data_IF_555922987057
#
_entry.id   IF_555922987057
#
_cell.length_a   1.000
_cell.length_b   1.000
_cell.length_c   1.000
_cell.angle_alpha   90.00
_cell.angle_beta   90.00
_cell.angle_gamma   90.00
#
_symmetry.space_group_name_H-M   'P 1'
#
loop_
_entity.id
_entity.type
_entity.pdbx_description
1 polymer ?
#
# COMPACT_ATOMS: atom_id res chain seq x y z
N UNK A 1 2.03 -35.43 78.04
CA UNK A 1 3.35 -35.64 76.97
C UNK A 1 2.81 -35.83 75.61
N UNK A 2 1.29 -35.39 75.02
CA UNK A 2 0.99 -35.71 73.76
C UNK A 2 0.62 -34.34 72.62
N UNK A 3 0.59 -33.24 73.44
CA UNK A 3 0.51 -32.16 72.84
C UNK A 3 0.98 -31.46 71.94
N UNK A 4 2.38 -31.61 71.82
CA UNK A 4 3.67 -31.41 71.18
C UNK A 4 4.09 -31.88 69.89
N UNK A 5 3.46 -33.21 69.08
CA UNK A 5 3.31 -34.15 68.36
C UNK A 5 2.44 -32.93 67.21
N UNK A 6 1.68 -32.85 67.91
CA UNK A 6 0.53 -32.41 66.87
C UNK A 6 0.98 -31.21 66.35
N UNK A 7 1.58 -30.05 66.86
CA UNK A 7 1.80 -29.00 66.33
C UNK A 7 2.81 -28.86 64.98
N UNK A 8 3.96 -29.84 64.67
CA UNK A 8 4.59 -30.20 63.98
C UNK A 8 4.37 -30.76 62.63
N UNK A 9 3.31 -31.76 62.85
CA UNK A 9 2.45 -32.10 61.62
C UNK A 9 1.79 -30.72 60.76
N UNK A 10 0.86 -29.78 61.20
CA UNK A 10 0.49 -29.02 61.25
C UNK A 10 1.11 -27.55 59.72
N UNK A 11 2.77 -27.93 60.26
CA UNK A 11 3.37 -26.61 59.39
C UNK A 11 3.42 -27.10 57.93
N UNK A 12 4.27 -28.56 57.85
CA UNK A 12 4.50 -29.16 56.76
C UNK A 12 3.42 -29.13 55.22
N UNK A 13 1.97 -28.86 55.60
CA UNK A 13 0.84 -28.30 54.93
C UNK A 13 0.66 -26.95 54.56
N UNK A 14 1.27 -26.28 55.37
CA UNK A 14 1.15 -24.47 54.70
C UNK A 14 1.92 -24.44 53.74
N UNK A 15 3.04 -24.78 54.06
CA UNK A 15 4.26 -24.59 53.16
C UNK A 15 3.99 -25.06 51.71
N UNK A 16 3.19 -26.28 51.61
CA UNK A 16 2.98 -26.73 50.13
C UNK A 16 1.89 -26.23 49.64
N UNK A 17 0.94 -25.54 50.48
CA UNK A 17 0.04 -24.92 49.70
C UNK A 17 0.44 -23.76 49.21
N UNK A 18 1.04 -22.92 49.46
CA UNK A 18 1.64 -21.92 48.92
C UNK A 18 2.37 -22.54 47.55
N UNK A 19 3.32 -23.11 47.35
CA UNK A 19 4.04 -23.51 46.37
C UNK A 19 2.98 -23.83 45.11
N UNK A 20 2.06 -24.51 45.73
CA UNK A 20 1.00 -25.06 44.69
C UNK A 20 0.44 -24.08 43.55
N UNK A 21 0.01 -22.61 44.46
CA UNK A 21 -0.54 -21.33 43.89
C UNK A 21 0.77 -21.21 43.36
N UNK A 22 1.93 -20.90 43.22
CA UNK A 22 2.65 -19.97 42.38
C UNK A 22 2.92 -21.14 41.01
N UNK A 23 2.54 -22.00 41.35
CA UNK A 23 3.22 -22.57 40.37
C UNK A 23 1.59 -22.92 39.20
N UNK A 24 0.30 -23.08 39.86
CA UNK A 24 -0.99 -22.82 39.02
C UNK A 24 -0.97 -21.35 38.35
N UNK A 25 -0.49 -20.45 39.07
CA UNK A 25 -0.19 -19.37 38.41
C UNK A 25 0.83 -19.18 37.43
N UNK A 26 1.96 -19.54 37.90
CA UNK A 26 2.74 -19.56 36.17
C UNK A 26 2.28 -20.18 35.19
N UNK A 27 1.89 -21.59 35.19
CA UNK A 27 1.45 -22.20 34.29
C UNK A 27 0.58 -21.99 33.57
N UNK A 28 -0.49 -21.23 34.42
CA UNK A 28 -2.04 -20.63 33.55
C UNK A 28 -1.51 -18.99 33.21
N UNK A 29 -0.56 -18.29 33.57
CA UNK A 29 0.08 -16.79 32.87
C UNK A 29 0.49 -17.22 31.63
N UNK A 30 1.43 -18.43 31.94
CA UNK A 30 2.33 -18.58 30.64
C UNK A 30 1.21 -19.50 29.09
N UNK A 31 0.06 -20.17 29.88
CA UNK A 31 -0.59 -19.89 29.00
C UNK A 31 -1.47 -19.26 27.97
N UNK A 32 -1.90 -18.37 29.10
CA UNK A 32 -2.83 -16.80 28.51
C UNK A 32 -1.76 -16.49 27.50
N UNK A 33 -0.60 -15.92 28.02
CA UNK A 33 0.33 -15.42 26.95
C UNK A 33 0.64 -15.76 25.77
N UNK A 34 0.73 -17.19 26.20
CA UNK A 34 0.75 -18.12 24.62
C UNK A 34 -0.06 -17.90 23.93
N UNK A 35 -1.75 -17.99 24.55
CA UNK A 35 -2.85 -17.67 23.43
C UNK A 35 -2.90 -16.22 22.89
N UNK A 36 -2.57 -15.39 23.98
CA UNK A 36 -2.36 -13.64 23.18
C UNK A 36 -1.52 -13.51 22.44
N UNK A 37 -0.09 -14.05 22.34
CA UNK A 37 0.42 -14.15 20.97
C UNK A 37 0.07 -14.42 20.17
N UNK A 38 -0.24 -15.89 19.92
CA UNK A 38 -0.68 -16.45 18.97
C UNK A 38 -2.08 -15.59 18.16
N UNK A 39 -2.51 -15.18 18.78
CA UNK A 39 -4.11 -14.58 18.40
C UNK A 39 -3.43 -13.34 17.79
N UNK A 40 -2.44 -12.44 18.59
CA UNK A 40 -2.32 -10.95 17.68
C UNK A 40 -1.42 -11.73 16.95
N UNK A 41 -0.50 -12.24 16.73
CA UNK A 41 0.24 -12.68 15.45
C UNK A 41 -0.84 -13.34 14.04
N UNK A 42 -2.02 -14.24 14.56
CA UNK A 42 -3.28 -14.52 13.07
C UNK A 42 -3.38 -12.86 12.73
N UNK A 43 -3.81 -12.62 13.71
CA UNK A 43 -4.57 -10.87 13.08
C UNK A 43 -3.54 -10.27 12.69
N UNK A 44 -2.36 -10.46 12.65
CA UNK A 44 -1.30 -9.24 12.06
C UNK A 44 -1.36 -10.02 10.75
N UNK A 45 -1.37 -11.19 10.17
CA UNK A 45 -0.78 -12.02 9.02
C UNK A 45 -1.92 -11.85 8.22
N UNK A 46 -3.28 -11.58 9.15
CA UNK A 46 -4.83 -11.52 7.78
C UNK A 46 -4.30 -10.80 7.76
N UNK A 47 -4.09 -8.80 7.93
CA UNK A 47 -4.44 -7.61 7.88
C UNK A 47 -3.13 -7.48 6.81
N UNK A 48 -2.06 -7.95 7.51
CA UNK A 48 -0.93 -7.53 6.08
C UNK A 48 -1.06 -8.36 5.08
N UNK A 49 -2.05 -9.75 4.85
CA UNK A 49 -1.99 -10.54 3.51
C UNK A 49 -3.12 -9.67 2.47
N UNK A 50 -3.95 -9.18 3.50
CA UNK A 50 -4.99 -7.95 2.62
C UNK A 50 -4.38 -7.10 2.30
N UNK A 51 -3.71 -6.32 3.01
CA UNK A 51 -3.18 -5.18 2.74
C UNK A 51 -2.17 -5.13 1.39
N UNK A 52 -1.41 -6.16 1.67
CA UNK A 52 -0.95 -6.90 0.00
C UNK A 52 -1.22 -6.92 -0.78
N UNK A 53 -2.41 -7.59 -0.77
CA UNK A 53 -3.11 -7.82 -2.39
C UNK A 53 -3.99 -6.63 -2.50
N UNK A 54 -4.22 -6.06 -2.02
CA UNK A 54 -5.11 -4.83 -2.02
C UNK A 54 -3.91 -3.68 -2.72
N UNK A 55 -2.69 -3.76 -2.34
CA UNK A 55 -1.69 -2.88 -2.30
C UNK A 55 -1.32 -2.90 -4.12
N UNK A 56 -1.38 -4.48 -4.23
CA UNK A 56 -0.42 -5.13 -5.59
C UNK A 56 -1.87 -5.14 -6.81
N UNK A 57 -2.99 -4.94 -5.99
CA UNK A 57 -3.78 -4.57 -6.89
C UNK A 57 -3.91 -3.38 -7.57
N UNK A 58 -3.98 -2.45 -6.62
CA UNK A 58 -4.09 -1.05 -7.33
C UNK A 58 -2.40 -0.68 -7.80
N UNK A 59 -1.54 -1.80 -7.94
CA UNK A 59 -0.34 -1.16 -8.60
C UNK A 59 -0.45 -2.08 -10.21
N UNK A 60 -1.05 -3.08 -9.87
CA UNK A 60 -1.86 -3.58 -11.43
C UNK A 60 -2.41 -2.85 -11.98
N UNK A 61 -3.93 -2.16 -12.04
CA UNK A 61 -4.41 -1.09 -12.44
C UNK A 61 -3.79 0.03 -12.67
N UNK A 62 -2.85 1.03 -11.83
CA UNK A 62 -1.72 1.57 -12.35
C UNK A 62 -0.80 1.09 -13.29
N UNK A 63 -0.64 0.19 -13.13
CA UNK A 63 0.00 -0.17 -14.57
C UNK A 63 -0.03 -0.22 -15.52
N UNK A 64 -1.30 -0.41 -15.66
CA UNK A 64 -2.85 -1.23 -16.76
C UNK A 64 -2.73 0.60 -17.48
N UNK A 65 -2.99 1.25 -16.61
CA UNK A 65 -3.38 2.85 -17.11
C UNK A 65 -2.11 3.71 -17.95
N UNK A 66 -1.24 3.61 -16.76
CA UNK A 66 0.61 3.58 -17.94
C UNK A 66 0.60 3.23 -19.27
N UNK A 67 0.13 1.99 -19.31
CA UNK A 67 0.55 1.11 -20.37
C UNK A 67 -0.74 1.68 -21.51
N UNK A 68 -2.01 1.98 -21.23
CA UNK A 68 -2.94 2.39 -21.52
C UNK A 68 -2.35 3.96 -22.63
N UNK A 69 -2.10 4.73 -21.59
CA UNK A 69 -1.53 6.27 -22.16
C UNK A 69 -0.04 6.21 -22.78
N UNK A 70 0.53 4.81 -22.76
CA UNK A 70 1.57 4.64 -23.47
C UNK A 70 1.43 4.49 -25.19
N UNK A 71 0.28 3.79 -25.08
CA UNK A 71 -0.23 3.18 -26.31
C UNK A 71 -1.18 4.37 -26.82
N UNK A 72 -2.03 5.52 -26.04
CA UNK A 72 -2.63 6.70 -26.62
C UNK A 72 -1.15 7.36 -27.68
N UNK A 73 -0.19 7.39 -26.80
CA UNK A 73 0.74 8.54 -27.02
C UNK A 73 1.53 8.06 -28.32
N UNK A 74 1.60 6.35 -28.26
CA UNK A 74 2.36 5.94 -29.45
C UNK A 74 1.38 5.95 -30.84
N UNK A 75 -0.16 6.34 -30.92
CA UNK A 75 -1.27 6.08 -31.59
C UNK A 75 -1.26 7.42 -32.25
N UNK A 76 -1.12 8.46 -31.38
CA UNK A 76 -1.45 10.00 -31.94
C UNK A 76 -0.30 10.60 -30.93
N UNK A 77 1.13 10.91 -31.43
CA UNK A 77 2.31 11.46 -30.83
C UNK A 77 1.73 12.93 -30.72
N UNK A 78 0.79 13.37 -31.05
CA UNK A 78 0.44 15.00 -30.60
C UNK A 78 -0.66 14.87 -29.55
N UNK A 79 -0.98 13.09 -28.25
CA UNK A 79 -1.65 13.20 -27.57
C UNK A 79 -1.36 14.02 -26.12
N UNK A 80 -2.45 14.81 -25.54
CA UNK A 80 -1.84 15.56 -24.47
C UNK A 80 -1.04 17.22 -24.96
N UNK A 81 -0.92 17.28 -26.05
CA UNK A 81 -0.30 18.61 -26.23
C UNK A 81 -1.07 19.81 -26.71
N UNK A 82 -2.40 20.03 -27.20
CA UNK A 82 -3.29 20.49 -26.93
C UNK A 82 -3.45 21.57 -25.53
N UNK A 83 -3.33 23.13 -25.61
CA UNK A 83 -3.69 24.08 -24.65
C UNK A 83 -5.49 23.64 -24.11
N UNK A 84 -5.94 23.32 -25.67
CA UNK A 84 -7.53 23.49 -25.42
C UNK A 84 -8.24 21.91 -24.85
N UNK A 85 -7.51 20.98 -24.78
CA UNK A 85 -8.34 19.60 -24.90
C UNK A 85 -8.10 19.61 -23.18
N UNK A 86 -7.91 19.65 -22.17
CA UNK A 86 -7.36 19.59 -20.81
C UNK A 86 -8.30 17.34 -20.75
N UNK A 87 -9.45 17.03 -20.96
CA UNK A 87 -10.09 15.86 -20.85
C UNK A 87 -9.20 14.71 -21.78
N UNK A 88 -8.53 14.89 -23.04
CA UNK A 88 -7.53 14.36 -23.77
C UNK A 88 -6.74 13.91 -22.65
N UNK A 89 -5.67 14.58 -21.93
CA UNK A 89 -4.32 14.38 -21.26
C UNK A 89 -4.88 13.95 -19.56
N UNK A 90 -6.34 14.20 -19.43
CA UNK A 90 -6.35 13.81 -17.89
C UNK A 90 -7.30 12.69 -18.09
N UNK A 91 -7.93 11.62 -17.96
CA UNK A 91 -8.48 10.36 -17.95
C UNK A 91 -8.95 9.23 -16.94
N UNK A 92 -10.49 9.06 -16.52
CA UNK A 92 -10.29 7.74 -16.10
C UNK A 92 -10.63 6.73 -16.66
N UNK A 93 -9.58 5.75 -16.55
CA UNK A 93 -9.29 4.31 -17.46
C UNK A 93 -10.43 3.20 -16.33
N UNK A 94 -11.47 2.37 -17.02
CA UNK A 94 -12.07 1.51 -15.97
C UNK A 94 -11.40 0.75 -16.22
N UNK A 95 -11.11 -0.36 -15.22
CA UNK A 95 -10.39 -1.64 -15.40
C UNK A 95 -11.00 -2.45 -14.43
N UNK A 96 -12.03 -3.28 -15.22
CA UNK A 96 -13.18 -4.30 -14.45
C UNK A 96 -14.11 -3.27 -13.29
N UNK A 97 -14.07 -4.06 -12.11
CA UNK A 97 -14.11 -2.77 -11.41
C UNK A 97 -13.56 -2.04 -10.74
N UNK A 98 -12.27 -1.65 -10.57
CA UNK A 98 -11.62 -0.45 -10.65
C UNK A 98 -11.30 0.61 -11.67
N UNK A 99 -10.75 1.67 -11.15
CA UNK A 99 -10.60 2.83 -12.19
C UNK A 99 -9.00 2.94 -11.70
N UNK A 100 -7.96 2.97 -12.98
CA UNK A 100 -7.07 4.09 -13.30
C UNK A 100 -7.19 6.06 -13.68
N UNK A 101 -6.64 7.02 -12.78
CA UNK A 101 -6.61 7.61 -13.00
C UNK A 101 -5.19 8.49 -13.86
N UNK A 102 -5.53 8.79 -14.85
CA UNK A 102 -4.41 8.88 -15.67
C UNK A 102 -3.92 10.21 -16.78
N UNK A 103 -2.99 10.84 -16.34
CA UNK A 103 -2.62 12.06 -16.48
C UNK A 103 -1.63 11.86 -17.68
N UNK A 104 -1.35 12.62 -18.59
CA UNK A 104 -0.14 12.59 -19.54
C UNK A 104 0.24 13.94 -19.79
N UNK A 105 1.17 14.52 -19.59
CA UNK A 105 1.49 15.87 -19.40
C UNK A 105 2.77 15.96 -20.24
N UNK A 106 3.19 16.90 -21.28
CA UNK A 106 3.85 17.12 -22.53
C UNK A 106 4.21 18.26 -21.96
N UNK A 107 5.75 18.74 -22.65
CA UNK A 107 6.16 20.68 -22.50
C UNK A 107 5.65 21.46 -22.82
N UNK A 108 4.47 21.61 -23.87
CA UNK A 108 3.15 22.33 -24.41
C UNK A 108 2.05 21.58 -24.03
N UNK A 109 2.03 21.19 -22.91
CA UNK A 109 0.02 20.40 -21.93
C UNK A 109 0.16 21.48 -21.01
N UNK A 110 -0.90 21.86 -20.71
CA UNK A 110 -1.91 22.44 -19.74
C UNK A 110 -2.16 21.42 -18.18
N UNK A 111 -1.66 20.15 -18.45
CA UNK A 111 -2.22 19.16 -17.97
C UNK A 111 -1.43 18.95 -16.87
N UNK A 112 -1.52 19.92 -15.31
CA UNK A 112 -0.88 19.19 -14.29
C UNK A 112 0.69 19.16 -14.55
N UNK A 113 1.72 18.88 -13.61
CA UNK A 113 2.97 19.42 -13.06
C UNK A 113 3.40 18.12 -12.11
N UNK A 114 4.47 17.31 -12.83
CA UNK A 114 5.63 18.09 -13.56
C UNK A 114 5.66 17.90 -14.65
N UNK A 115 6.38 19.13 -15.73
CA UNK A 115 6.26 18.93 -17.32
C UNK A 115 7.43 18.87 -17.58
N UNK A 116 7.72 18.15 -18.61
CA UNK A 116 8.91 17.71 -19.20
C UNK A 116 10.08 18.52 -19.06
N UNK A 117 11.28 18.80 -19.46
CA UNK A 117 11.94 19.90 -19.91
C UNK A 117 12.27 19.98 -21.03
N UNK A 118 12.30 18.53 -21.69
CA UNK A 118 13.18 18.17 -23.00
C UNK A 118 11.47 18.43 -23.97
N UNK A 119 11.30 19.11 -24.98
CA UNK A 119 10.53 19.12 -25.60
C UNK A 119 9.92 17.80 -26.91
N UNK A 120 10.96 16.44 -26.46
CA UNK A 120 10.81 15.33 -26.70
C UNK A 120 10.57 13.95 -26.04
N UNK A 121 10.47 14.50 -24.95
CA UNK A 121 9.55 14.26 -23.74
C UNK A 121 8.04 14.54 -23.31
N UNK A 122 7.34 13.14 -22.48
CA UNK A 122 6.04 12.88 -22.12
C UNK A 122 6.22 12.37 -21.15
N UNK A 123 5.43 12.81 -20.09
CA UNK A 123 5.04 12.05 -18.36
C UNK A 123 3.88 11.77 -18.53
N UNK A 124 3.52 10.37 -18.31
CA UNK A 124 2.18 9.87 -17.80
C UNK A 124 2.43 9.42 -16.64
N UNK A 125 1.31 9.89 -15.50
CA UNK A 125 0.97 9.47 -14.42
C UNK A 125 -0.21 8.80 -14.25
N UNK A 126 -0.02 7.61 -13.80
CA UNK A 126 -1.42 6.59 -13.58
C UNK A 126 -1.12 6.36 -11.97
N UNK A 127 -2.16 6.48 -11.62
CA UNK A 127 -2.96 6.56 -10.14
C UNK A 127 -4.20 5.62 -9.83
N UNK A 128 -3.72 4.46 -8.98
CA UNK A 128 -5.16 3.60 -9.03
C UNK A 128 -5.02 3.67 -7.02
N UNK A 129 -6.44 3.58 -6.54
CA UNK A 129 -6.74 3.10 -5.70
C UNK A 129 -7.44 2.01 -5.07
N UNK A 130 -7.48 1.27 -4.12
CA UNK A 130 -8.03 -0.22 -3.68
C UNK A 130 -7.99 -0.37 -2.43
N UNK A 131 -9.27 -0.20 -1.49
CA UNK A 131 -8.84 -0.67 -0.02
C UNK A 131 -8.72 0.81 0.70
N UNK A 132 -8.16 1.90 0.10
CA UNK A 132 -7.46 3.30 0.90
C UNK A 132 -5.94 2.95 1.42
N UNK A 133 -5.76 1.80 -0.40
CA UNK A 133 -3.99 2.00 -0.70
C UNK A 133 -3.86 2.06 -2.18
N UNK A 134 -3.42 3.52 -2.14
CA UNK A 134 -3.09 4.40 -3.39
C UNK A 134 -1.34 3.72 -4.02
N UNK A 135 -1.38 3.94 -5.08
CA UNK A 135 -0.49 3.56 -5.93
C UNK A 135 -0.05 3.97 -7.06
N UNK A 136 1.58 4.58 -7.41
CA UNK A 136 1.03 5.93 -8.75
C UNK A 136 2.63 5.02 -9.71
N UNK A 137 2.02 5.02 -10.46
CA UNK A 137 3.13 4.78 -11.96
C UNK A 137 3.75 5.97 -12.68
N UNK A 138 4.61 6.75 -12.66
CA UNK A 138 5.67 7.69 -12.86
C UNK A 138 6.20 7.25 -14.27
N UNK A 139 5.97 7.49 -15.47
CA UNK A 139 6.66 6.94 -17.17
C UNK A 139 6.91 8.33 -17.22
N UNK A 140 8.28 8.58 -17.69
CA UNK A 140 9.33 9.58 -18.66
C UNK A 140 9.25 8.63 -20.08
N UNK A 141 8.85 9.12 -21.40
CA UNK A 141 8.78 8.51 -22.57
C UNK A 141 8.79 9.77 -23.81
N UNK A 142 10.68 9.03 -24.33
CA UNK A 142 11.22 10.05 -25.26
C UNK A 142 10.34 10.24 -26.91
N UNK A 143 10.04 10.43 -27.44
CA UNK A 143 9.32 10.89 -28.30
C UNK A 143 10.37 11.42 -29.58
N UNK A 144 10.62 10.71 -30.71
CA UNK A 144 11.40 10.92 -32.03
C UNK A 144 10.81 11.52 -32.66
N UNK A 145 10.86 13.19 -33.08
CA UNK A 145 9.96 14.10 -33.61
C UNK A 145 10.02 13.66 -35.14
N UNK A 146 10.68 12.38 -35.87
CA UNK A 146 11.22 12.46 -37.24
C UNK A 146 10.07 10.80 -37.67
N UNK A 147 10.80 9.76 -36.62
CA UNK A 147 10.24 8.77 -36.85
C UNK A 147 8.42 8.21 -36.11
N UNK A 148 8.45 9.05 -35.02
CA UNK A 148 7.36 8.99 -34.20
C UNK A 148 7.51 8.08 -33.65
N UNK A 149 8.89 7.47 -33.24
CA UNK A 149 8.81 6.43 -32.27
C UNK A 149 9.27 7.11 -30.76
N UNK A 150 7.91 5.86 -29.99
CA UNK A 150 8.10 5.97 -28.49
C UNK A 150 8.99 5.73 -27.93
N UNK A 151 9.80 5.89 -27.04
CA UNK A 151 10.78 4.78 -26.65
C UNK A 151 10.35 4.79 -24.56
N UNK A 152 10.21 4.04 -23.78
CA UNK A 152 10.14 4.55 -22.68
C UNK A 152 11.70 4.95 -21.94
N UNK A 153 11.76 5.95 -21.73
CA UNK A 153 13.18 6.39 -21.11
C UNK A 153 13.46 5.63 -19.39
N UNK A 154 12.36 6.36 -18.22
CA UNK A 154 12.22 6.11 -16.74
C UNK A 154 10.85 5.44 -16.68
N UNK A 155 10.61 4.40 -15.96
CA UNK A 155 9.43 3.98 -14.81
C UNK A 155 10.22 3.87 -13.60
N UNK A 156 8.95 4.78 -12.48
CA UNK A 156 8.99 4.76 -11.37
C UNK A 156 7.48 4.55 -10.64
N UNK A 157 7.61 3.54 -9.97
CA UNK A 157 6.47 3.32 -8.73
C UNK A 157 6.71 4.40 -7.37
N UNK A 158 5.65 4.65 -7.15
CA UNK A 158 5.82 5.44 -6.06
C UNK A 158 4.37 5.09 -4.77
N UNK A 159 4.60 4.48 -3.78
CA UNK A 159 3.24 4.43 -2.93
C UNK A 159 2.69 6.28 -2.84
N UNK A 160 1.83 6.70 -2.82
CA UNK A 160 0.98 8.15 -2.47
C UNK A 160 0.77 7.28 -1.05
N UNK A 161 1.16 8.13 -0.47
CA UNK A 161 1.10 8.13 1.39
C UNK A 161 -0.22 9.53 1.49
N UNK A 162 -1.81 9.02 1.25
CA UNK A 162 -2.47 10.06 1.92
C UNK A 162 -2.29 10.53 2.74
N UNK A 163 -1.33 11.47 2.99
CA UNK A 163 -1.10 12.16 4.35
C UNK A 163 -2.89 12.92 4.37
N UNK A 164 -3.87 12.25 5.52
CA UNK A 164 -5.15 13.17 4.85
C UNK A 164 -4.48 14.40 5.89
N UNK A 165 -4.77 15.94 5.48
CA UNK A 165 -4.63 17.03 5.47
C UNK A 165 -5.35 17.24 4.48
N UNK A 166 -6.57 18.26 3.99
CA UNK A 166 -6.84 18.45 3.25
C UNK A 166 -8.46 18.33 3.51
N UNK A 167 -8.86 19.29 4.50
CA UNK A 167 -10.15 19.52 5.07
C UNK A 167 -9.75 20.46 5.10
N UNK A 168 -9.33 21.81 4.39
CA UNK A 168 -9.14 23.35 4.40
C UNK A 168 -10.49 23.51 3.26
N UNK A 169 -11.81 24.00 4.43
CA UNK A 169 -12.34 24.87 4.22
C UNK A 169 -13.49 25.41 2.75
#
# INVERSE_FOLDING_TARGET
MGKFLESYVRSKYFTRGQAALSLVFLVGGTVVLIGTTLTFLVISFINTTFGYQAANRALGVAFAGANDGLWKLSKNRDFGGSYYNQSLCDYSLPIGSDQAHVIITRKDGSCGSPRPTNPNEAWIYSEASYLGRVRRINMVVSIDPISGRVVVTSMVQSVVVTTGNGADN
#
